data_IF_973498447280
#
_entry.id   IF_973498447280
#
_cell.length_a   1.000
_cell.length_b   1.000
_cell.length_c   1.000
_cell.angle_alpha   90.00
_cell.angle_beta   90.00
_cell.angle_gamma   90.00
#
_symmetry.space_group_name_H-M   'P 1'
#
loop_
_entity.id
_entity.type
_entity.pdbx_description
1 polymer ?
#
# COMPACT_ATOMS: atom_id res chain seq x y z
N UNK A 1 -23.14 -9.09 -14.74
CA UNK A 1 -23.44 -10.80 -14.29
C UNK A 1 -22.35 -10.90 -15.48
N UNK A 2 -20.94 -10.79 -14.78
CA UNK A 2 -19.64 -11.15 -16.06
C UNK A 2 -19.28 -12.72 -15.06
N UNK A 3 -19.41 -13.68 -16.08
CA UNK A 3 -19.28 -15.14 -15.67
C UNK A 3 -17.37 -15.49 -15.33
N UNK A 4 -17.05 -15.25 -14.34
CA UNK A 4 -15.85 -15.49 -13.45
C UNK A 4 -15.91 -16.49 -13.55
N UNK A 5 -14.93 -17.14 -14.68
CA UNK A 5 -14.64 -18.35 -14.73
C UNK A 5 -13.84 -18.63 -16.08
N UNK A 6 -12.51 -18.18 -16.15
CA UNK A 6 -11.65 -18.12 -17.17
C UNK A 6 -10.67 -18.43 -16.66
N UNK A 7 -9.65 -19.89 -17.29
CA UNK A 7 -8.33 -20.05 -16.59
C UNK A 7 -7.22 -18.79 -16.67
N UNK A 8 -7.61 -18.36 -17.73
CA UNK A 8 -6.40 -17.30 -18.13
C UNK A 8 -6.41 -16.45 -16.31
N UNK A 9 -7.34 -16.02 -16.22
CA UNK A 9 -7.35 -14.77 -14.83
C UNK A 9 -6.72 -15.30 -13.70
N UNK A 10 -6.74 -16.62 -13.41
CA UNK A 10 -5.96 -16.86 -12.26
C UNK A 10 -4.69 -16.89 -12.66
N UNK A 11 -4.16 -17.64 -14.19
CA UNK A 11 -2.81 -17.13 -14.63
C UNK A 11 -2.30 -16.16 -14.72
N UNK A 12 -3.38 -14.95 -14.90
CA UNK A 12 -2.78 -13.49 -14.75
C UNK A 12 -2.50 -12.89 -13.59
N UNK A 13 -3.60 -13.24 -12.69
CA UNK A 13 -2.70 -12.83 -11.40
C UNK A 13 -1.63 -13.28 -10.98
N UNK A 14 -1.53 -14.99 -11.08
CA UNK A 14 -0.25 -15.03 -10.93
C UNK A 14 1.04 -14.75 -11.01
N UNK A 15 1.20 -13.80 -12.33
CA UNK A 15 2.32 -13.30 -12.89
C UNK A 15 2.74 -12.03 -12.43
N UNK A 16 1.79 -11.11 -11.63
CA UNK A 16 1.62 -9.95 -10.74
C UNK A 16 2.26 -10.09 -9.49
N UNK A 17 1.56 -11.59 -9.08
CA UNK A 17 1.64 -11.97 -7.69
C UNK A 17 3.28 -12.83 -7.70
N UNK A 18 4.12 -12.99 -8.73
CA UNK A 18 5.36 -13.87 -8.92
C UNK A 18 6.33 -12.90 -8.86
N UNK A 19 6.43 -11.71 -9.48
CA UNK A 19 6.67 -10.46 -9.56
C UNK A 19 6.15 -9.72 -8.29
N UNK A 20 5.51 -9.51 -7.55
CA UNK A 20 5.44 -9.33 -6.12
C UNK A 20 6.05 -9.86 -4.89
N UNK A 21 6.04 -11.37 -5.18
CA UNK A 21 6.97 -12.30 -4.66
C UNK A 21 8.48 -12.80 -4.56
N UNK A 22 8.62 -11.61 -5.63
CA UNK A 22 10.18 -11.90 -5.77
C UNK A 22 10.82 -13.28 -6.79
N UNK A 23 9.52 -13.62 -7.30
CA UNK A 23 10.39 -15.20 -8.24
C UNK A 23 10.60 -14.20 -9.52
N UNK A 24 11.96 -14.73 -9.85
CA UNK A 24 12.28 -14.14 -11.23
C UNK A 24 11.64 -14.67 -12.62
N UNK A 25 10.94 -13.59 -13.20
CA UNK A 25 10.43 -13.83 -14.25
C UNK A 25 11.13 -13.42 -15.15
N UNK A 26 10.61 -14.04 -16.54
CA UNK A 26 11.48 -13.88 -17.85
C UNK A 26 11.14 -12.10 -18.85
N UNK A 27 12.06 -11.38 -18.72
CA UNK A 27 11.48 -10.47 -19.97
C UNK A 27 10.30 -10.48 -20.10
N UNK A 28 9.85 -11.99 -21.14
CA UNK A 28 8.69 -11.85 -22.01
C UNK A 28 7.95 -12.14 -21.40
N UNK A 29 7.57 -12.46 -19.77
CA UNK A 29 6.52 -12.90 -18.92
C UNK A 29 5.79 -11.32 -18.57
N UNK A 30 7.26 -10.40 -18.30
CA UNK A 30 6.83 -9.03 -17.75
C UNK A 30 6.16 -8.12 -18.77
N UNK A 31 6.45 -8.57 -19.64
CA UNK A 31 5.68 -7.93 -20.91
C UNK A 31 4.54 -7.90 -21.20
N UNK A 32 3.80 -8.78 -20.74
CA UNK A 32 2.46 -9.13 -20.81
C UNK A 32 1.95 -8.93 -19.01
N UNK A 33 1.13 -7.81 -19.54
CA UNK A 33 0.28 -7.07 -18.53
C UNK A 33 -1.15 -7.28 -19.10
N UNK A 34 -1.62 -8.35 -18.97
CA UNK A 34 -2.70 -8.80 -19.38
C UNK A 34 -4.04 -8.03 -18.71
N UNK A 35 -3.78 -7.44 -17.21
CA UNK A 35 -4.58 -6.56 -16.22
C UNK A 35 -3.68 -5.29 -16.09
N UNK A 36 -4.02 -4.46 -16.83
CA UNK A 36 -3.08 -3.06 -16.51
C UNK A 36 -4.21 -2.09 -15.04
N UNK A 37 -5.39 -2.06 -15.61
CA UNK A 37 -6.16 -1.46 -14.52
C UNK A 37 -6.26 -2.83 -13.30
N UNK A 38 -6.13 -3.85 -13.17
CA UNK A 38 -6.03 -4.57 -11.90
C UNK A 38 -4.73 -4.04 -10.95
N UNK A 39 -3.47 -4.23 -11.96
CA UNK A 39 -2.35 -3.72 -11.27
C UNK A 39 -1.88 -2.59 -10.94
N UNK A 40 -2.76 -1.80 -11.83
CA UNK A 40 -2.76 -0.18 -11.39
C UNK A 40 -3.66 0.21 -9.99
N UNK A 41 -4.83 -0.79 -9.79
CA UNK A 41 -5.90 -0.68 -8.69
C UNK A 41 -4.88 -0.82 -7.13
N UNK A 42 -4.36 -2.14 -7.58
CA UNK A 42 -3.44 -2.56 -6.64
C UNK A 42 -2.32 -1.85 -6.15
N UNK A 43 -1.65 -1.51 -6.88
CA UNK A 43 -0.37 -0.17 -6.50
C UNK A 43 -1.41 0.58 -5.93
N UNK A 44 -2.09 1.67 -6.59
CA UNK A 44 -2.46 2.58 -5.81
C UNK A 44 -3.23 2.59 -4.38
N UNK A 45 -3.62 1.31 -4.04
CA UNK A 45 -5.01 0.70 -3.24
C UNK A 45 -3.52 0.59 -1.80
N UNK A 46 -2.18 -0.30 -2.16
CA UNK A 46 -1.11 -0.41 -1.63
C UNK A 46 -0.81 1.08 -1.09
N UNK A 47 -0.18 1.83 -1.97
CA UNK A 47 0.12 3.32 -1.09
C UNK A 47 -0.96 3.67 -0.83
N UNK A 48 -2.19 4.00 -1.17
CA UNK A 48 -3.61 4.81 -0.46
C UNK A 48 -3.16 4.29 0.93
N UNK A 49 -3.19 2.71 1.34
CA UNK A 49 -3.38 2.27 2.55
C UNK A 49 -2.33 2.64 3.44
N UNK A 50 -0.87 2.60 2.85
CA UNK A 50 0.44 3.04 3.48
C UNK A 50 0.61 5.03 3.93
N UNK A 51 0.16 5.65 3.03
CA UNK A 51 -0.01 7.05 2.97
C UNK A 51 -1.20 7.08 3.78
N UNK A 52 -2.55 6.73 3.95
CA UNK A 52 -3.30 6.66 4.86
C UNK A 52 -3.00 6.57 6.48
N UNK A 53 -2.62 5.50 6.56
CA UNK A 53 -2.02 4.74 8.06
C UNK A 53 -0.93 6.01 8.65
N UNK A 54 0.03 6.06 7.82
CA UNK A 54 1.29 7.08 8.37
C UNK A 54 0.69 8.49 8.96
N UNK A 55 -0.33 8.86 8.04
CA UNK A 55 -1.42 10.50 8.17
C UNK A 55 -1.88 10.06 9.13
N UNK A 56 -2.48 8.83 9.53
CA UNK A 56 -3.72 8.92 10.65
C UNK A 56 -3.18 8.36 11.58
N UNK A 57 -1.50 7.80 11.47
CA UNK A 57 -0.77 7.79 12.55
C UNK A 57 -0.24 8.91 13.06
N UNK A 58 0.06 9.79 12.84
CA UNK A 58 0.66 11.19 13.09
C UNK A 58 -0.76 11.87 13.41
N UNK A 59 -1.56 11.88 13.17
CA UNK A 59 -3.20 13.08 13.20
C UNK A 59 -3.74 12.64 14.14
N UNK A 60 -3.92 11.21 15.22
CA UNK A 60 -4.45 10.52 15.77
C UNK A 60 -3.77 11.37 17.27
N UNK A 61 -2.62 11.11 17.18
CA UNK A 61 -1.96 11.60 18.68
C UNK A 61 -2.35 13.26 18.80
N UNK A 62 -1.95 13.62 17.54
CA UNK A 62 -1.96 15.14 17.11
C UNK A 62 -2.88 15.87 17.81
N UNK A 63 -4.40 15.07 17.12
CA UNK A 63 -5.80 15.32 17.86
C UNK A 63 -5.85 15.45 19.61
N UNK A 64 -5.19 14.35 19.74
CA UNK A 64 -5.21 14.47 21.32
C UNK A 64 -4.38 15.57 21.93
N UNK A 65 -3.02 15.87 21.40
CA UNK A 65 -2.63 17.17 22.21
C UNK A 65 -3.38 18.29 21.77
N UNK A 66 -4.06 18.68 20.83
CA UNK A 66 -4.32 19.29 20.35
C UNK A 66 -5.66 19.94 21.16
N UNK A 67 -6.57 19.02 21.31
CA UNK A 67 -7.61 19.02 21.56
C UNK A 67 -8.13 18.03 23.21
N UNK A 68 -7.54 18.76 23.98
CA UNK A 68 -7.16 18.43 25.48
C UNK A 68 -8.68 18.29 26.17
N UNK A 69 -9.69 18.57 25.17
CA UNK A 69 -11.02 18.37 26.17
C UNK A 69 -11.11 17.71 26.77
N UNK A 70 -11.19 17.67 28.38
CA UNK A 70 -11.28 16.03 29.52
C UNK A 70 -12.13 14.75 29.17
N UNK A 71 -12.58 14.63 28.01
CA UNK A 71 -13.02 13.20 26.85
C UNK A 71 -11.88 12.78 26.48
N UNK A 72 -10.93 13.60 26.15
CA UNK A 72 -9.48 12.58 26.22
C UNK A 72 -8.57 11.82 26.98
N UNK A 73 -8.85 11.86 28.12
CA UNK A 73 -8.23 12.00 29.44
C UNK A 73 -7.79 9.98 29.54
N UNK A 74 -8.59 9.55 29.01
CA UNK A 74 -8.80 7.85 29.03
C UNK A 74 -7.98 7.25 27.74
N UNK A 75 -7.49 8.07 26.97
CA UNK A 75 -6.45 7.54 25.67
C UNK A 75 -5.13 7.49 25.82
N UNK A 76 -4.39 6.34 26.02
CA UNK A 76 -2.69 6.69 25.33
C UNK A 76 -2.49 7.44 24.28
N UNK A 77 -1.57 8.32 24.15
CA UNK A 77 -0.88 8.69 23.02
C UNK A 77 -0.59 7.18 22.14
N UNK A 78 -0.55 6.85 22.44
CA UNK A 78 -0.12 5.23 21.53
C UNK A 78 -1.37 4.42 20.75
N UNK A 79 -2.53 4.33 22.01
CA UNK A 79 -3.76 3.90 21.45
C UNK A 79 -4.59 4.69 20.24
N UNK A 80 -4.09 6.44 20.34
CA UNK A 80 -4.28 7.24 19.59
C UNK A 80 -3.64 6.96 17.95
N UNK A 81 -2.08 6.64 18.05
CA UNK A 81 -1.36 6.48 16.98
C UNK A 81 -1.99 5.48 16.70
N UNK A 82 -2.14 4.05 17.20
CA UNK A 82 -2.87 2.87 16.28
C UNK A 82 -4.33 3.24 16.09
N UNK A 83 -4.67 4.12 17.01
CA UNK A 83 -6.29 3.72 16.15
C UNK A 83 -6.26 4.88 14.66
N UNK A 84 -5.86 5.55 14.84
CA UNK A 84 -5.61 6.64 13.82
C UNK A 84 -4.82 6.11 12.87
N UNK A 85 -3.88 5.41 12.97
CA UNK A 85 -2.97 4.50 11.73
C UNK A 85 -4.11 3.51 11.32
N UNK A 86 -4.29 2.84 11.92
CA UNK A 86 -5.31 1.98 11.59
C UNK A 86 -6.84 2.40 10.76
N UNK A 87 -7.68 3.41 11.07
CA UNK A 87 -8.58 4.06 10.35
C UNK A 87 -8.26 4.76 9.49
N UNK A 88 -6.77 5.27 9.16
CA UNK A 88 -6.19 6.15 8.61
C UNK A 88 -6.13 4.81 6.84
N UNK A 89 -5.42 3.92 7.47
CA UNK A 89 -5.53 2.02 6.34
C UNK A 89 -6.87 2.08 6.11
N UNK A 90 -7.25 1.84 6.89
CA UNK A 90 -9.10 1.39 6.49
C UNK A 90 -9.52 2.39 5.21
N UNK A 91 -9.37 3.93 5.21
CA UNK A 91 -9.83 4.83 4.69
C UNK A 91 -8.90 4.69 3.38
N UNK A 92 -7.73 4.41 3.41
CA UNK A 92 -6.76 4.05 1.91
C UNK A 92 -6.93 2.93 1.52
N UNK A 93 -7.62 1.85 1.88
CA UNK A 93 -7.94 0.63 1.36
C UNK A 93 -9.35 0.98 0.52
N UNK A 94 -9.97 1.62 1.30
CA UNK A 94 -11.39 2.21 0.68
C UNK A 94 -11.27 3.47 -0.45
N UNK A 95 -9.95 4.39 -0.26
CA UNK A 95 -10.05 5.90 -1.22
C UNK A 95 -9.12 4.82 -2.09
N UNK A 96 -8.77 3.89 -2.01
CA UNK A 96 -7.46 3.29 -3.22
C UNK A 96 -8.42 2.74 -4.50
N UNK A 97 -9.01 2.37 -4.92
CA UNK A 97 -10.17 1.81 -5.75
C UNK A 97 -10.73 2.85 -6.27
N UNK A 98 -11.49 3.82 -5.38
CA UNK A 98 -12.03 5.63 -5.91
C UNK A 98 -10.57 5.87 -6.83
N UNK A 99 -9.96 6.55 -6.03
CA UNK A 99 -8.58 7.33 -6.79
C UNK A 99 -8.07 6.03 -8.16
N UNK A 100 -7.76 5.19 -8.52
CA UNK A 100 -7.92 3.93 -9.39
C UNK A 100 -8.65 4.16 -10.34
N UNK A 101 -10.28 4.56 -10.28
CA UNK A 101 -10.91 4.81 -11.73
C UNK A 101 -11.07 6.02 -11.97
N UNK A 102 -11.27 7.09 -11.04
CA UNK A 102 -10.54 8.28 -11.19
C UNK A 102 -9.70 8.62 -11.70
N UNK A 103 -8.83 8.08 -11.93
CA UNK A 103 -7.08 8.05 -12.58
C UNK A 103 -7.28 7.53 -13.92
N UNK A 104 -8.44 6.22 -13.77
CA UNK A 104 -8.17 5.39 -14.92
C UNK A 104 -9.73 5.91 -16.44
N UNK A 105 -10.11 7.20 -15.68
CA UNK A 105 -11.33 7.64 -15.94
C UNK A 105 -10.41 8.88 -17.31
N UNK A 106 -9.59 9.26 -17.08
CA UNK A 106 -8.83 10.24 -17.80
C UNK A 106 -7.87 10.09 -18.23
N UNK A 107 -7.06 8.52 -18.65
CA UNK A 107 -6.16 8.11 -18.99
C UNK A 107 -6.44 6.67 -19.79
N UNK A 108 -6.20 7.26 -21.37
CA UNK A 108 -5.51 6.20 -22.08
C UNK A 108 -5.59 4.97 -22.00
N UNK A 109 -5.73 3.88 -22.44
CA UNK A 109 -5.20 2.59 -22.50
C UNK A 109 -3.66 2.01 -22.48
N UNK A 110 -3.43 3.00 -23.45
CA UNK A 110 -1.66 3.63 -24.01
C UNK A 110 -0.67 3.45 -23.02
N UNK A 111 -1.49 4.78 -21.95
CA UNK A 111 -0.64 5.55 -21.23
C UNK A 111 -0.64 4.29 -19.41
N UNK A 112 -1.92 3.95 -19.41
CA UNK A 112 -2.10 2.96 -18.25
C UNK A 112 -1.21 1.63 -18.30
N UNK A 113 -1.05 1.18 -19.35
CA UNK A 113 0.26 0.28 -19.69
C UNK A 113 1.66 0.53 -19.61
N UNK A 114 1.96 2.02 -20.47
CA UNK A 114 2.92 2.61 -19.83
C UNK A 114 3.74 1.98 -18.77
N UNK A 115 2.16 2.92 -17.48
CA UNK A 115 2.18 3.09 -16.31
C UNK A 115 2.82 1.85 -15.35
N UNK A 116 2.64 0.90 -16.04
CA UNK A 116 1.78 -0.39 -15.24
C UNK A 116 3.51 -1.35 -15.58
N UNK A 117 3.87 -1.37 -16.93
CA UNK A 117 5.39 -1.37 -17.37
C UNK A 117 6.37 -1.08 -16.34
N UNK A 118 6.02 0.63 -16.02
CA UNK A 118 7.20 0.76 -15.34
C UNK A 118 7.11 0.87 -13.64
N UNK A 119 6.25 0.64 -13.57
CA UNK A 119 5.81 -0.07 -12.33
C UNK A 119 6.60 -1.13 -11.78
N UNK A 120 6.31 -2.03 -12.67
CA UNK A 120 7.03 -3.84 -12.52
C UNK A 120 8.48 -3.44 -12.68
N UNK A 121 8.88 -3.01 -13.60
CA UNK A 121 10.56 -2.22 -13.59
C UNK A 121 11.28 -1.65 -11.92
N UNK A 122 10.16 -1.13 -11.77
CA UNK A 122 10.47 -0.07 -10.28
C UNK A 122 10.93 -1.24 -9.09
N UNK A 123 11.76 -1.16 -9.00
CA UNK A 123 12.29 -2.37 -7.90
C UNK A 123 12.23 -1.73 -6.41
N UNK A 124 12.45 -0.59 -6.69
CA UNK A 124 12.77 0.20 -4.87
C UNK A 124 11.07 0.08 -4.48
N UNK A 125 10.02 0.41 -5.54
CA UNK A 125 8.71 0.62 -4.95
C UNK A 125 8.51 -0.50 -4.31
N UNK A 126 8.25 -1.99 -5.40
CA UNK A 126 8.12 -3.17 -5.36
C UNK A 126 8.81 -3.84 -3.98
N UNK A 127 10.01 -3.43 -3.74
CA UNK A 127 10.83 -3.86 -2.28
C UNK A 127 10.09 -3.13 -1.06
N UNK A 128 9.92 -1.95 -0.91
CA UNK A 128 9.33 -1.36 -0.55
C UNK A 128 7.63 -2.10 0.05
N UNK A 129 6.88 -1.84 -0.94
CA UNK A 129 5.79 -2.70 -0.60
C UNK A 129 5.81 -3.60 -0.29
N UNK A 130 6.32 -4.66 -0.60
CA UNK A 130 6.73 -6.59 0.00
C UNK A 130 7.51 -5.75 1.69
N UNK A 131 8.18 -5.27 1.84
CA UNK A 131 8.86 -4.98 2.99
C UNK A 131 7.66 -4.17 4.28
N UNK A 132 6.66 -3.30 3.71
CA UNK A 132 6.02 -3.49 4.13
C UNK A 132 4.56 -4.02 4.62
N UNK A 133 4.53 -4.85 3.40
CA UNK A 133 3.15 -5.81 4.15
C UNK A 133 3.85 -6.76 5.03
N UNK A 134 4.95 -7.01 4.66
CA UNK A 134 5.82 -8.44 5.59
C UNK A 134 6.28 -7.86 6.91
N UNK A 135 6.06 -6.76 7.09
CA UNK A 135 6.35 -6.03 8.38
C UNK A 135 5.03 -5.88 9.16
N UNK A 136 3.91 -5.39 8.49
CA UNK A 136 2.71 -4.96 8.92
C UNK A 136 2.03 -6.51 9.01
N UNK A 137 2.42 -7.42 8.29
CA UNK A 137 2.13 -9.25 8.50
C UNK A 137 2.48 -9.90 10.10
N UNK A 138 3.63 -9.27 10.22
CA UNK A 138 4.74 -9.82 11.44
C UNK A 138 4.61 -8.81 12.83
N UNK A 139 4.38 -7.61 12.36
CA UNK A 139 3.42 -6.51 13.52
C UNK A 139 2.18 -7.23 13.76
N UNK A 140 1.35 -7.95 12.97
CA UNK A 140 0.10 -7.86 13.41
C UNK A 140 -0.40 -9.31 14.11
N UNK A 141 1.50 -10.08 13.99
CA UNK A 141 0.99 -11.11 14.61
C UNK A 141 1.70 -11.31 16.04
N UNK A 142 2.66 -10.35 15.82
CA UNK A 142 3.89 -10.17 16.87
C UNK A 142 2.59 -9.60 18.07
N UNK A 143 1.96 -8.27 17.96
CA UNK A 143 1.76 -7.44 18.74
C UNK A 143 -0.02 -6.83 18.48
N UNK A 144 -0.50 -7.64 17.46
CA UNK A 144 -2.32 -7.15 17.02
C UNK A 144 -2.30 -6.06 15.99
N UNK A 145 -2.99 -4.85 16.09
CA UNK A 145 -3.44 -4.07 15.10
C UNK A 145 -2.26 -3.22 15.62
N UNK A 146 -1.47 -2.65 16.69
CA UNK A 146 -0.50 -1.61 17.62
C UNK A 146 0.79 -2.25 16.69
N UNK A 147 1.29 -3.81 16.24
CA UNK A 147 2.28 -3.86 15.90
C UNK A 147 2.16 -3.70 14.33
N UNK A 148 0.98 -4.12 13.60
CA UNK A 148 0.82 -4.00 12.34
C UNK A 148 1.03 -2.23 11.36
N UNK A 149 0.80 -1.66 12.19
CA UNK A 149 0.45 0.44 12.20
C UNK A 149 2.21 0.29 12.17
N UNK A 150 2.59 0.00 13.56
CA UNK A 150 4.38 0.83 13.29
C UNK A 150 5.17 -0.14 12.70
N UNK A 151 5.06 -1.37 12.46
CA UNK A 151 5.54 -2.29 11.52
C UNK A 151 5.42 -1.63 9.89
N UNK A 152 4.67 -1.22 9.45
CA UNK A 152 3.98 -0.22 8.33
C UNK A 152 4.93 0.86 8.25
N UNK A 153 4.96 1.56 9.68
CA UNK A 153 5.33 2.99 9.61
C UNK A 153 7.33 2.98 9.64
N UNK A 154 7.32 2.18 10.45
CA UNK A 154 8.95 1.82 10.38
C UNK A 154 9.12 1.84 8.69
N UNK A 155 8.80 0.55 8.55
CA UNK A 155 9.11 0.29 6.52
C UNK A 155 9.08 1.30 5.88
N UNK A 156 8.08 2.65 6.03
CA UNK A 156 8.10 3.91 5.23
C UNK A 156 9.39 4.45 5.49
N UNK A 157 9.29 4.55 7.49
CA UNK A 157 10.42 5.79 7.24
C UNK A 157 12.11 4.90 7.15
N UNK A 158 12.05 4.09 6.84
CA UNK A 158 13.19 3.45 6.55
C UNK A 158 13.81 3.65 5.27
N UNK A 159 12.57 3.76 4.11
CA UNK A 159 12.79 3.49 2.92
C UNK A 159 12.75 5.11 2.90
N UNK A 160 11.95 6.07 3.47
CA UNK A 160 12.29 7.81 3.24
C UNK A 160 13.67 7.69 3.96
N UNK A 161 13.89 7.66 5.02
CA UNK A 161 15.31 8.11 5.27
C UNK A 161 16.56 7.54 4.77
N UNK A 162 16.40 6.39 4.16
CA UNK A 162 17.69 5.43 3.33
C UNK A 162 17.65 6.16 1.87
N UNK A 163 16.51 6.64 1.27
CA UNK A 163 16.59 7.46 0.27
C UNK A 163 17.21 8.41 0.33
N UNK A 164 16.91 9.28 1.60
CA UNK A 164 17.72 10.95 1.99
C UNK A 164 18.96 10.27 2.00
N UNK A 165 19.76 9.43 3.09
CA UNK A 165 20.82 9.11 2.91
C UNK A 165 21.89 8.62 1.82
N UNK A 166 21.23 7.83 0.99
CA UNK A 166 22.31 6.91 -0.29
C UNK A 166 21.58 8.35 -1.25
N UNK A 167 20.66 9.28 -1.23
CA UNK A 167 20.76 10.49 -2.15
C UNK A 167 21.94 11.65 -2.23
N UNK A 168 22.94 11.54 -1.62
CA UNK A 168 23.84 12.31 -1.56
C UNK A 168 25.13 11.54 -2.40
#
# INVERSE_FOLDING_TARGET
LIRVDSPAASAMSSSWFKNFAGIKQTDFEMLRVPNAGAEFCIHVTLRSVQTGALLGSVLGPLSVLAFQDGRAQGKSVRDAFVEGGRNGALIGAAIGPVLTYMAMRDMSSAKLYDKCYRLRFNREQLWLDRSCVLSAAFGLLSNGTAGMVIGMDLALLFHSIGGMVWGK
#
